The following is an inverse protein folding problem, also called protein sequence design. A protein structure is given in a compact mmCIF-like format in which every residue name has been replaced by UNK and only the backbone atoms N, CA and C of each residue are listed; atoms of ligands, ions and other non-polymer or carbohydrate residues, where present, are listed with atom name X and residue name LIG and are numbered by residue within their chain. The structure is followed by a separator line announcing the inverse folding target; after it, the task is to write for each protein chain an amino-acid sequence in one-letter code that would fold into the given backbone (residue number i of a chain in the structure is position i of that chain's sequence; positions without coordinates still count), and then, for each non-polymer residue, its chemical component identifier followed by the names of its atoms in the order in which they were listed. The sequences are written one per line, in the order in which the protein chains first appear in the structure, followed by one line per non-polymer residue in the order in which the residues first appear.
data_IF_325172820955
#
_entry.id   IF_325172820955
#
_cell.length_a   1.000
_cell.length_b   1.000
_cell.length_c   1.000
_cell.angle_alpha   90.00
_cell.angle_beta   90.00
_cell.angle_gamma   90.00
#
_symmetry.space_group_name_H-M   'P 1'
#
loop_
_entity.id
_entity.type
_entity.pdbx_description
1 polymer ?
#
# COMPACT_ATOMS: atom_id res chain seq x y z
N UNK A 1 15.64 5.42 4.90
CA UNK A 1 15.28 3.55 4.18
C UNK A 1 14.99 2.45 5.46
N UNK A 2 15.72 2.56 6.33
CA UNK A 2 15.48 1.13 7.01
C UNK A 2 14.78 1.81 8.27
N UNK A 3 14.00 3.00 8.70
CA UNK A 3 13.71 2.66 9.89
C UNK A 3 12.22 2.55 9.41
N UNK A 4 11.05 2.88 8.27
CA UNK A 4 9.97 2.46 8.09
C UNK A 4 9.99 1.01 7.96
N UNK A 5 10.54 0.16 7.21
CA UNK A 5 10.95 -1.07 6.72
C UNK A 5 10.84 -2.09 8.49
N UNK A 6 11.69 -1.08 9.32
CA UNK A 6 11.51 -2.03 10.53
C UNK A 6 10.78 -1.91 11.67
N UNK A 7 9.30 -1.17 11.27
CA UNK A 7 8.38 -1.26 11.43
C UNK A 7 7.06 -2.29 10.77
N UNK A 8 7.86 -3.04 9.91
CA UNK A 8 6.82 -4.39 9.39
C UNK A 8 6.34 -5.35 9.68
N UNK A 9 4.72 -5.42 9.72
CA UNK A 9 4.27 -6.63 11.34
C UNK A 9 3.30 -7.81 10.39
N UNK A 10 3.75 -8.64 10.51
CA UNK A 10 2.84 -10.17 9.83
C UNK A 10 1.81 -10.14 10.10
N UNK A 11 1.32 -9.89 8.94
CA UNK A 11 -0.29 -10.24 9.75
C UNK A 11 -0.78 -11.14 8.98
N UNK A 12 -2.47 -11.39 8.80
CA UNK A 12 -3.29 -12.91 8.06
C UNK A 12 -4.20 -11.97 7.42
N UNK A 13 -4.74 -12.05 6.04
CA UNK A 13 -5.63 -11.10 5.50
C UNK A 13 -6.54 -12.01 4.49
N UNK A 14 -7.78 -12.61 4.91
CA UNK A 14 -8.97 -13.56 4.24
C UNK A 14 -7.94 -14.83 4.60
N UNK A 15 -7.48 -15.32 5.02
CA UNK A 15 -6.89 -16.41 5.13
C UNK A 15 -5.39 -16.67 4.88
N UNK A 16 -4.79 -15.41 4.11
CA UNK A 16 -3.59 -15.40 3.62
C UNK A 16 -2.73 -14.79 4.04
N UNK A 17 -1.29 -15.26 4.19
CA UNK A 17 0.02 -14.67 4.80
C UNK A 17 0.08 -12.68 4.64
N UNK A 18 0.42 -11.87 5.32
CA UNK A 18 0.74 -10.67 4.68
C UNK A 18 1.76 -10.13 5.54
N UNK A 19 2.48 -9.07 5.09
CA UNK A 19 2.72 -8.08 5.90
C UNK A 19 2.26 -6.15 5.91
N UNK A 20 2.18 -5.88 6.76
CA UNK A 20 1.51 -4.64 6.48
C UNK A 20 3.07 -3.78 7.11
N UNK A 21 3.36 -2.52 6.40
CA UNK A 21 4.54 -1.75 6.51
C UNK A 21 4.20 0.21 6.02
N UNK A 22 4.82 0.62 5.96
CA UNK A 22 4.93 1.98 5.74
C UNK A 22 5.78 2.30 5.02
N UNK A 23 5.82 2.94 3.81
CA UNK A 23 6.30 3.91 3.10
C UNK A 23 6.58 5.15 2.61
N UNK A 24 7.65 5.84 2.51
CA UNK A 24 7.20 7.28 1.80
C UNK A 24 7.11 7.62 0.19
N UNK A 25 6.15 8.68 -0.09
CA UNK A 25 5.56 8.81 -1.27
C UNK A 25 6.64 10.36 -1.31
N UNK A 26 5.87 10.56 -2.91
CA UNK A 26 7.17 11.48 -3.32
C UNK A 26 5.79 12.73 -4.29
N UNK A 27 5.95 14.13 -3.55
CA UNK A 27 4.60 14.64 -3.92
C UNK A 27 5.10 15.22 -4.93
N UNK A 28 4.74 15.53 -6.15
CA UNK A 28 4.78 15.81 -7.82
C UNK A 28 3.77 16.79 -8.32
N UNK A 29 4.03 18.33 -8.61
CA UNK A 29 2.85 19.05 -8.55
C UNK A 29 3.24 19.73 -9.97
N UNK A 30 2.67 19.32 -11.18
CA UNK A 30 3.02 20.01 -12.60
C UNK A 30 1.79 20.69 -13.20
N UNK A 31 2.20 22.40 -13.40
CA UNK A 31 1.66 23.00 -13.99
C UNK A 31 1.34 23.26 -15.66
N UNK A 32 -0.05 22.86 -16.11
CA UNK A 32 0.12 22.65 -17.39
C UNK A 32 0.41 24.51 -18.13
N UNK A 33 0.32 25.20 -17.85
CA UNK A 33 -0.38 26.94 -18.23
C UNK A 33 1.05 27.17 -19.37
N UNK A 34 1.91 26.29 -19.49
CA UNK A 34 3.03 26.89 -20.92
C UNK A 34 4.39 27.19 -19.66
N UNK A 35 4.21 27.47 -18.88
CA UNK A 35 5.53 27.98 -18.38
C UNK A 35 6.34 26.96 -17.88
N UNK A 36 5.95 25.86 -17.53
CA UNK A 36 7.16 24.40 -17.74
C UNK A 36 7.49 24.38 -16.27
N UNK A 37 6.65 25.31 -14.75
CA UNK A 37 7.42 25.12 -13.64
C UNK A 37 6.79 23.43 -13.45
N UNK A 38 8.01 22.68 -11.99
CA UNK A 38 7.35 21.36 -11.88
C UNK A 38 7.59 21.49 -10.86
N UNK A 39 7.33 21.53 -9.40
CA UNK A 39 7.59 21.65 -7.90
C UNK A 39 7.51 19.63 -7.53
N UNK A 40 8.38 19.84 -6.99
CA UNK A 40 8.68 18.39 -6.28
C UNK A 40 9.27 18.48 -4.63
N UNK A 41 8.53 17.23 -4.02
CA UNK A 41 8.84 17.29 -2.61
C UNK A 41 8.42 15.91 -2.09
N UNK A 42 8.92 15.86 -0.52
CA UNK A 42 8.29 14.60 0.57
C UNK A 42 6.90 14.69 0.26
N UNK A 43 6.40 13.32 -0.03
CA UNK A 43 4.63 13.26 0.24
C UNK A 43 4.19 12.64 1.71
N UNK A 44 3.16 12.12 1.55
CA UNK A 44 2.26 11.79 3.08
C UNK A 44 3.06 10.10 3.54
N UNK A 45 2.64 9.96 4.27
CA UNK A 45 3.39 8.26 4.35
C UNK A 45 2.36 7.60 3.95
N UNK A 46 2.32 6.21 2.97
CA UNK A 46 1.50 5.44 1.94
C UNK A 46 1.75 4.32 3.72
N UNK A 47 0.40 3.59 3.94
CA UNK A 47 0.31 2.26 4.54
C UNK A 47 0.11 1.72 3.58
N UNK A 48 1.28 0.30 3.25
CA UNK A 48 0.98 -1.11 2.69
C UNK A 48 0.77 -2.58 3.24
N UNK A 49 -0.17 -2.96 2.35
CA UNK A 49 -0.51 -4.11 2.99
C UNK A 49 0.48 -5.09 1.29
N UNK A 50 1.24 -5.79 1.89
CA UNK A 50 1.62 -7.39 1.22
C UNK A 50 1.20 -8.18 1.38
N UNK A 51 0.52 -9.30 0.42
CA UNK A 51 -0.60 -10.46 0.80
C UNK A 51 0.13 -11.14 -0.01
N UNK A 52 0.40 -12.56 0.16
CA UNK A 52 0.42 -13.45 -0.65
C UNK A 52 -1.04 -14.00 -1.07
N UNK A 53 -0.54 -14.47 -2.42
CA UNK A 53 -1.40 -14.80 -3.36
C UNK A 53 -2.04 -16.39 -3.17
N UNK A 54 -1.91 -17.03 -2.64
CA UNK A 54 -2.06 -18.48 -1.95
C UNK A 54 -2.06 -18.58 -0.32
N UNK A 55 -2.72 -19.37 0.55
CA UNK A 55 -2.66 -19.62 1.56
C UNK A 55 -1.38 -20.03 2.19
N UNK A 56 -0.25 -20.79 1.40
CA UNK A 56 0.67 -21.51 1.53
C UNK A 56 1.82 -20.51 1.56
N UNK A 57 1.72 -19.34 1.01
CA UNK A 57 2.58 -18.24 0.68
C UNK A 57 3.43 -18.65 -0.78
N UNK A 58 2.37 -19.32 -1.86
CA UNK A 58 3.00 -19.90 -2.86
C UNK A 58 2.44 -18.63 -4.08
N UNK A 59 2.68 -18.52 -5.04
CA UNK A 59 2.23 -18.18 -6.77
C UNK A 59 2.46 -16.51 -6.70
N UNK A 60 3.22 -16.24 -5.46
CA UNK A 60 2.97 -14.34 -6.48
C UNK A 60 2.43 -13.76 -4.93
N UNK A 61 2.52 -12.48 -4.90
CA UNK A 61 1.81 -11.50 -3.70
C UNK A 61 1.24 -10.20 -4.49
N UNK A 62 0.44 -9.94 -3.82
CA UNK A 62 -0.48 -8.49 -4.09
C UNK A 62 -0.04 -7.53 -2.95
N UNK A 63 -0.25 -5.95 -3.36
CA UNK A 63 0.33 -5.13 -2.73
C UNK A 63 -0.73 -4.31 -2.84
N UNK A 64 -1.18 -3.79 -1.94
CA UNK A 64 -2.22 -2.73 -1.53
C UNK A 64 -1.68 -1.49 -0.81
N UNK A 65 -1.36 -0.41 -1.44
CA UNK A 65 -1.19 1.45 -0.88
C UNK A 65 -1.58 2.30 -1.07
N UNK A 66 -1.88 2.36 0.43
CA UNK A 66 -2.76 3.88 0.23
C UNK A 66 -2.28 5.00 0.97
N UNK A 67 -2.42 6.40 0.71
CA UNK A 67 -1.98 7.38 1.06
C UNK A 67 -2.94 8.04 1.07
N UNK A 68 -2.47 9.58 1.50
CA UNK A 68 -3.54 11.01 1.47
C UNK A 68 -2.50 11.88 1.34
N UNK A 69 -3.79 13.14 0.30
CA UNK A 69 -3.22 13.78 -0.46
C UNK A 69 -2.82 15.17 0.85
N UNK A 70 -3.36 14.66 2.28
CA UNK A 70 -3.31 15.93 2.83
C UNK A 70 -2.68 15.69 4.29
N UNK A 71 -1.29 14.26 3.43
CA UNK A 71 -0.01 13.78 4.51
C UNK A 71 -0.74 12.79 5.89
N UNK A 72 -1.78 13.42 6.33
CA UNK A 72 -1.82 12.68 7.41
C UNK A 72 -1.74 10.78 7.30
N UNK A 73 -1.39 10.55 8.30
CA UNK A 73 -1.15 8.36 7.59
C UNK A 73 -2.05 8.07 8.01
N UNK A 74 -2.68 7.48 6.72
CA UNK A 74 -3.95 6.54 7.14
C UNK A 74 -3.42 5.23 8.30
N UNK A 75 -4.58 4.72 8.78
CA UNK A 75 -4.56 4.17 9.94
C UNK A 75 -4.87 2.47 8.93
N UNK A 76 -4.53 1.77 10.26
CA UNK A 76 -4.31 -0.08 9.58
C UNK A 76 -5.62 -0.17 9.19
N UNK A 77 -6.51 0.02 9.98
CA UNK A 77 -7.92 -0.43 9.39
C UNK A 77 -8.67 0.08 8.52
N UNK A 78 -8.01 1.30 7.64
CA UNK A 78 -8.91 1.89 6.58
C UNK A 78 -7.64 1.52 5.40
N UNK A 79 -6.34 0.88 5.48
CA UNK A 79 -6.19 -0.21 4.68
C UNK A 79 -6.51 -1.51 4.84
N UNK A 80 -6.89 -2.24 6.24
CA UNK A 80 -7.66 -3.65 5.46
C UNK A 80 -8.94 -3.41 5.28
N UNK A 81 -9.68 -2.19 4.93
CA UNK A 81 -11.05 -2.29 4.74
C UNK A 81 -11.32 -2.32 3.42
N UNK A 82 -10.31 -1.45 2.85
CA UNK A 82 -10.03 -1.77 1.37
C UNK A 82 -9.02 -2.90 0.72
N UNK A 83 -8.65 -3.42 1.49
CA UNK A 83 -8.21 -4.93 0.90
C UNK A 83 -9.08 -5.92 1.22
N UNK A 84 -9.52 -6.26 2.18
CA UNK A 84 -10.80 -7.16 2.30
C UNK A 84 -11.63 -6.98 0.72
N UNK A 85 -12.02 -5.27 0.41
CA UNK A 85 -12.98 -5.19 -0.95
C UNK A 85 -12.08 -5.97 -2.12
N UNK A 86 -10.95 -5.32 -2.66
CA UNK A 86 -10.37 -5.62 -3.35
C UNK A 86 -9.61 -6.80 -3.62
N UNK A 87 -9.12 -7.32 -2.31
CA UNK A 87 -8.37 -8.47 -2.83
C UNK A 87 -9.30 -9.92 -3.77
N UNK A 88 -11.00 -10.01 -2.70
CA UNK A 88 -11.65 -10.75 -3.46
C UNK A 88 -11.85 -10.75 -5.12
N UNK A 89 -11.65 -9.43 -5.40
CA UNK A 89 -12.15 -8.99 -6.84
C UNK A 89 -10.69 -9.56 -7.72
N UNK A 90 -9.44 -10.14 -7.43
CA UNK A 90 -8.94 -10.12 -7.98
C UNK A 90 -8.77 -11.57 -9.03
N UNK A 91 -8.93 -12.06 -10.55
CA UNK A 91 -9.17 -13.41 -11.09
C UNK A 91 -7.92 -14.07 -10.65
N UNK A 92 -8.01 -15.34 -10.48
CA UNK A 92 -7.17 -16.48 -10.26
C UNK A 92 -6.67 -16.45 -8.68
N UNK A 93 -7.21 -15.82 -7.57
CA UNK A 93 -6.96 -15.28 -6.66
C UNK A 93 -7.32 -17.10 -6.02
N UNK A 94 -7.13 -18.32 -5.37
CA UNK A 94 -7.39 -19.10 -4.57
C UNK A 94 -8.14 -18.68 -3.42
N UNK A 95 -9.18 -19.44 -3.24
CA UNK A 95 -9.61 -18.80 -1.91
C UNK A 95 -9.25 -19.96 -1.04
N UNK A 96 -8.29 -19.81 -0.08
CA UNK A 96 -7.86 -21.25 0.79
C UNK A 96 -8.65 -21.55 1.34
#
# INVERSE_FOLDING_TARGET
MADLLNTAQKRTVLGHPAVLYSDRTIAIAITFNGDGKTDSGPGGIARSLLAAQDSKDGGGSYEIAIWRQDSVVPDDAALLSVAEKVLPTIPGRVNG
#
